data_IF_414230229735
#
_entry.id   IF_414230229735
#
_cell.length_a   1.000
_cell.length_b   1.000
_cell.length_c   1.000
_cell.angle_alpha   90.00
_cell.angle_beta   90.00
_cell.angle_gamma   90.00
#
_symmetry.space_group_name_H-M   'P 1'
#
loop_
_entity.id
_entity.type
_entity.pdbx_description
1 polymer ?
#
# COMPACT_ATOMS: atom_id res chain seq x y z
N UNK A 1 36.50 20.31 -32.92
CA UNK A 1 36.87 19.85 -30.79
C UNK A 1 36.35 18.94 -30.67
N UNK A 2 36.95 17.67 -29.25
CA UNK A 2 36.79 16.28 -29.50
C UNK A 2 35.16 17.13 -28.08
N UNK A 3 34.30 16.06 -28.39
CA UNK A 3 33.37 15.68 -27.47
C UNK A 3 33.90 14.88 -26.20
N UNK A 4 33.96 15.45 -25.04
CA UNK A 4 34.74 15.43 -23.88
C UNK A 4 32.85 14.15 -23.54
N UNK A 5 33.69 12.91 -23.58
CA UNK A 5 32.89 11.77 -23.21
C UNK A 5 32.45 11.76 -21.60
N UNK A 6 31.40 12.36 -21.82
CA UNK A 6 30.55 12.27 -19.97
C UNK A 6 30.90 10.91 -19.42
N UNK A 7 32.41 10.97 -18.20
CA UNK A 7 32.50 10.05 -17.63
C UNK A 7 31.29 9.24 -17.03
N UNK A 8 30.42 8.18 -17.27
CA UNK A 8 29.33 7.41 -16.29
C UNK A 8 29.77 7.62 -14.89
N UNK A 9 28.86 8.16 -14.22
CA UNK A 9 29.06 8.18 -12.57
C UNK A 9 29.30 6.54 -12.34
N UNK A 10 30.20 5.89 -11.23
CA UNK A 10 30.07 4.73 -11.27
C UNK A 10 29.22 4.25 -10.44
N UNK A 11 28.17 2.85 -11.05
CA UNK A 11 26.88 2.55 -10.40
C UNK A 11 26.74 2.10 -9.35
N UNK A 12 25.66 2.63 -8.51
CA UNK A 12 25.83 2.86 -6.99
C UNK A 12 25.64 1.10 -6.27
N UNK A 13 26.45 0.86 -5.42
CA UNK A 13 26.62 -0.35 -4.82
C UNK A 13 25.78 -0.74 -4.50
N UNK A 14 24.39 -0.23 -3.58
CA UNK A 14 23.37 -1.32 -3.67
C UNK A 14 22.46 -1.47 -5.18
N UNK A 15 22.83 -1.06 -6.21
CA UNK A 15 21.95 -1.49 -7.37
C UNK A 15 22.28 -2.78 -8.28
N UNK A 16 21.45 -3.42 -8.07
CA UNK A 16 21.83 -5.08 -8.40
C UNK A 16 21.99 -5.30 -10.26
N UNK A 17 22.84 -6.24 -10.37
CA UNK A 17 22.69 -6.88 -12.17
C UNK A 17 21.35 -7.17 -12.38
N UNK A 18 20.94 -7.86 -11.29
CA UNK A 18 19.28 -8.85 -11.66
C UNK A 18 18.54 -8.68 -10.69
N UNK A 19 16.95 -8.12 -10.70
CA UNK A 19 15.87 -8.25 -9.21
C UNK A 19 15.39 -9.57 -9.46
N UNK A 20 15.28 -10.23 -8.92
CA UNK A 20 13.96 -11.12 -8.86
C UNK A 20 12.74 -10.94 -8.56
N UNK A 21 12.23 -11.47 -8.48
CA UNK A 21 10.83 -11.43 -7.78
C UNK A 21 10.34 -9.98 -7.70
N UNK A 22 10.44 -8.93 -8.62
CA UNK A 22 9.63 -8.00 -8.66
C UNK A 22 8.11 -7.82 -8.85
N UNK A 23 7.78 -6.64 -7.95
CA UNK A 23 5.90 -7.20 -7.96
C UNK A 23 5.74 -5.45 -8.84
N UNK A 24 4.61 -5.71 -9.68
CA UNK A 24 4.27 -4.65 -10.54
C UNK A 24 3.31 -4.04 -10.12
N UNK A 25 3.16 -2.56 -9.85
CA UNK A 25 2.25 -1.68 -9.82
C UNK A 25 1.57 -1.31 -10.69
N UNK A 26 0.42 -1.68 -11.16
CA UNK A 26 0.01 -0.69 -12.17
C UNK A 26 -1.33 -0.63 -11.93
N UNK A 27 -1.78 0.78 -12.78
CA UNK A 27 -2.76 1.60 -12.45
C UNK A 27 -4.64 0.42 -12.29
N UNK A 28 -4.27 -0.88 -12.92
CA UNK A 28 -5.35 -1.18 -12.52
C UNK A 28 -5.32 -1.91 -10.81
N UNK A 29 -4.08 -1.92 -10.08
CA UNK A 29 -4.04 -2.77 -8.98
C UNK A 29 -3.98 -1.51 -7.96
N UNK A 30 -4.38 0.20 -8.48
CA UNK A 30 -4.66 0.74 -7.55
C UNK A 30 -5.73 1.61 -7.80
N UNK A 31 -6.80 2.18 -6.99
CA UNK A 31 -7.48 3.19 -7.02
C UNK A 31 -7.33 4.64 -5.95
N UNK A 32 -8.03 5.68 -6.49
CA UNK A 32 -7.52 6.78 -5.75
C UNK A 32 -9.13 7.76 -4.94
N UNK A 33 -8.91 7.81 -3.94
CA UNK A 33 -10.50 8.68 -3.60
C UNK A 33 -10.03 9.77 -3.14
N UNK A 34 -10.06 11.09 -3.55
CA UNK A 34 -9.14 12.35 -2.63
C UNK A 34 -7.87 12.50 -2.85
N UNK A 35 -7.09 12.66 -1.47
CA UNK A 35 -5.55 12.39 -1.55
C UNK A 35 -5.36 10.98 -1.29
N UNK A 36 -6.05 10.41 -1.22
CA UNK A 36 -5.54 8.80 -0.52
C UNK A 36 -5.80 7.49 -1.39
N UNK A 37 -4.79 6.91 -1.41
CA UNK A 37 -4.54 5.38 -2.65
C UNK A 37 -4.83 4.27 -1.52
N UNK A 38 -5.65 3.40 -2.18
CA UNK A 38 -5.31 1.56 -2.24
C UNK A 38 -4.16 1.43 -3.21
N UNK A 39 -3.74 0.57 -2.93
CA UNK A 39 -2.66 -0.37 -3.72
C UNK A 39 -3.22 -1.46 -3.22
N UNK A 40 -4.01 -2.39 -3.90
CA UNK A 40 -5.05 -3.53 -3.81
C UNK A 40 -3.64 -5.30 -4.19
N UNK A 41 -2.62 -5.22 -3.55
CA UNK A 41 -1.27 -6.03 -4.00
C UNK A 41 -1.84 -6.68 -2.51
N UNK A 42 -1.90 -7.73 -2.32
CA UNK A 42 -1.67 -8.82 -0.97
C UNK A 42 -0.33 -9.27 -0.61
N UNK A 43 0.87 -8.62 -0.41
CA UNK A 43 2.14 -8.96 0.42
C UNK A 43 2.11 -8.77 1.54
N UNK A 44 2.54 -10.43 1.83
CA UNK A 44 3.71 -10.83 3.64
C UNK A 44 4.16 -9.83 3.70
N UNK A 45 4.55 -8.98 4.54
CA UNK A 45 5.38 -8.40 4.95
C UNK A 45 6.96 -8.95 5.96
N UNK A 46 8.03 -8.67 5.74
CA UNK A 46 8.94 -9.37 6.22
C UNK A 46 9.95 -8.49 6.19
N UNK A 47 9.80 -7.95 7.67
CA UNK A 47 10.74 -6.44 8.14
C UNK A 47 12.45 -6.84 7.74
N UNK A 48 12.99 -7.89 7.25
CA UNK A 48 14.53 -8.15 7.17
C UNK A 48 14.47 -8.43 6.05
N UNK A 49 13.71 -8.55 5.01
CA UNK A 49 13.39 -8.63 3.72
C UNK A 49 13.62 -7.13 2.67
N UNK A 50 14.50 -7.19 1.81
CA UNK A 50 14.27 -6.18 0.90
C UNK A 50 13.60 -6.43 -0.41
N UNK A 51 12.86 -5.28 -0.68
CA UNK A 51 11.19 -6.16 -1.64
C UNK A 51 11.76 -4.92 -3.26
N UNK A 52 11.16 -5.25 -4.16
CA UNK A 52 11.22 -4.46 -5.27
C UNK A 52 10.16 -4.17 -5.80
N UNK A 53 9.48 -2.73 -6.13
CA UNK A 53 8.28 -2.59 -6.80
C UNK A 53 8.86 -2.06 -8.28
N UNK A 54 8.49 -2.45 -9.08
CA UNK A 54 8.36 -1.42 -10.59
C UNK A 54 6.91 -0.79 -10.20
N UNK A 55 7.11 0.15 -10.56
CA UNK A 55 5.80 1.55 -10.05
C UNK A 55 5.28 1.76 -11.13
N UNK A 56 4.79 1.30 -12.33
CA UNK A 56 3.75 1.57 -13.24
C UNK A 56 2.35 2.60 -13.40
N UNK A 57 2.31 2.42 -11.85
CA UNK A 57 0.81 3.63 -11.84
C UNK A 57 0.91 4.98 -11.31
N UNK A 58 0.26 6.05 -11.46
CA UNK A 58 0.14 7.33 -11.45
C UNK A 58 0.45 7.66 -9.95
N UNK A 59 1.07 6.83 -9.04
CA UNK A 59 1.07 7.68 -7.50
C UNK A 59 2.16 8.32 -7.58
N UNK A 60 2.21 9.63 -6.61
CA UNK A 60 3.42 9.88 -6.41
C UNK A 60 4.34 9.39 -5.16
N UNK A 61 5.82 9.05 -5.87
CA UNK A 61 7.24 8.43 -4.88
C UNK A 61 7.19 8.38 -3.74
N UNK A 62 7.05 9.80 -3.61
CA UNK A 62 6.75 10.77 -2.21
C UNK A 62 5.92 10.26 -0.84
N UNK A 63 4.91 9.33 -1.27
CA UNK A 63 3.65 9.01 -0.72
C UNK A 63 3.97 7.66 -0.70
N UNK A 64 5.04 6.78 -1.55
CA UNK A 64 5.30 5.43 -0.91
C UNK A 64 6.50 5.44 0.29
N UNK A 65 7.25 6.68 0.43
CA UNK A 65 8.24 6.72 1.13
C UNK A 65 7.81 6.69 2.47
N UNK A 66 6.50 7.21 3.40
CA UNK A 66 5.92 7.05 4.19
C UNK A 66 5.92 5.75 4.74
N UNK A 67 6.60 5.97 6.23
CA UNK A 67 6.58 4.49 6.99
C UNK A 67 5.14 4.11 7.35
N UNK A 68 4.64 4.95 7.12
CA UNK A 68 3.27 4.63 7.83
C UNK A 68 1.63 3.95 7.20
N UNK A 69 2.29 3.77 5.56
CA UNK A 69 1.62 4.01 4.82
C UNK A 69 1.89 2.65 3.66
N UNK A 70 2.32 3.00 2.78
CA UNK A 70 2.82 1.78 2.34
C UNK A 70 3.73 0.95 2.41
N UNK A 71 3.24 -0.71 2.73
CA UNK A 71 3.64 -1.88 3.49
C UNK A 71 4.37 -1.34 4.93
N UNK A 72 4.16 -1.11 5.64
CA UNK A 72 4.30 -0.13 7.36
C UNK A 72 5.51 -1.29 7.78
N UNK A 73 5.64 -2.48 7.50
CA UNK A 73 6.22 -3.48 8.16
C UNK A 73 7.25 -4.30 7.09
N UNK A 74 7.06 -3.57 5.68
CA UNK A 74 8.54 -3.16 5.06
C UNK A 74 9.86 -2.32 5.24
N UNK A 75 10.98 -2.74 5.37
CA UNK A 75 11.77 -1.41 6.04
C UNK A 75 12.49 -0.95 5.11
N UNK A 76 12.87 -1.72 3.87
CA UNK A 76 14.24 -1.73 2.79
C UNK A 76 13.26 -2.30 1.24
N UNK A 77 13.40 -1.40 0.63
CA UNK A 77 13.02 -1.53 -0.98
C UNK A 77 13.26 -1.18 -2.00
N UNK A 78 13.44 -1.70 -2.84
CA UNK A 78 13.97 -0.91 -4.30
C UNK A 78 12.89 -0.53 -5.16
N UNK A 79 12.41 1.23 -5.49
CA UNK A 79 10.99 0.99 -6.31
C UNK A 79 12.01 1.50 -7.95
N UNK A 80 11.61 1.04 -8.68
CA UNK A 80 11.58 1.26 -9.92
C UNK A 80 10.47 1.60 -11.04
N UNK A 81 10.60 2.96 -11.14
CA UNK A 81 9.75 4.37 -11.99
C UNK A 81 10.29 4.69 -13.38
N UNK A 82 9.24 4.09 -14.23
CA UNK A 82 9.51 4.78 -15.44
C UNK A 82 9.33 6.12 -15.76
N UNK A 83 10.81 6.87 -16.59
CA UNK A 83 10.74 8.80 -16.62
C UNK A 83 9.81 9.26 -17.23
N UNK A 84 8.58 8.98 -16.85
CA UNK A 84 7.26 9.58 -17.52
C UNK A 84 7.88 11.05 -17.84
N UNK A 85 8.84 12.12 -17.72
CA UNK A 85 8.78 13.07 -18.03
C UNK A 85 9.35 13.03 -19.44
N UNK A 86 10.23 12.42 -19.36
CA UNK A 86 11.36 12.03 -20.58
C UNK A 86 10.22 11.48 -21.44
N UNK A 87 9.39 10.08 -21.50
CA UNK A 87 8.81 9.57 -22.33
C UNK A 87 7.41 10.65 -22.69
N UNK A 88 6.95 11.96 -22.06
CA UNK A 88 6.24 12.78 -22.35
C UNK A 88 7.20 13.62 -23.63
N UNK A 89 8.45 13.83 -23.53
CA UNK A 89 8.73 14.94 -23.56
C UNK A 89 9.19 14.23 -25.58
N UNK A 90 9.32 12.78 -25.41
CA UNK A 90 9.80 12.01 -26.84
C UNK A 90 8.10 11.83 -27.74
N UNK A 91 7.25 11.50 -27.07
CA UNK A 91 5.81 11.68 -27.01
C UNK A 91 5.31 12.99 -28.36
N UNK A 92 5.60 13.79 -27.22
CA UNK A 92 5.09 15.40 -27.85
C UNK A 92 6.24 16.03 -28.77
N UNK A 93 7.42 15.45 -29.10
CA UNK A 93 8.47 15.42 -30.49
C UNK A 93 7.69 14.41 -31.36
N UNK A 94 7.76 13.64 -31.22
CA UNK A 94 7.12 12.36 -32.07
C UNK A 94 6.12 13.13 -32.92
N UNK A 95 5.25 13.50 -32.08
CA UNK A 95 3.44 13.90 -32.86
C UNK A 95 4.10 15.19 -33.69
N UNK A 96 4.77 16.38 -33.15
CA UNK A 96 5.13 17.60 -33.72
C UNK A 96 5.51 17.38 -35.27
N UNK A 97 6.85 16.21 -35.28
CA UNK A 97 7.23 15.85 -36.85
C UNK A 97 6.55 14.64 -37.31
N UNK A 98 5.37 14.30 -36.37
CA UNK A 98 4.68 13.71 -37.63
C UNK A 98 5.67 11.98 -37.87
N UNK A 99 6.74 11.49 -37.14
CA UNK A 99 7.56 10.39 -36.92
C UNK A 99 6.93 9.66 -35.59
N UNK A 100 7.35 8.38 -36.09
CA UNK A 100 7.58 7.83 -34.84
C UNK A 100 9.07 7.41 -34.42
N UNK A 101 8.72 7.85 -32.98
CA UNK A 101 10.50 7.45 -32.33
C UNK A 101 10.17 6.41 -31.46
N UNK A 102 11.46 5.64 -31.62
CA UNK A 102 10.92 4.88 -30.82
C UNK A 102 11.85 4.55 -29.51
N UNK A 103 11.40 5.03 -28.29
CA UNK A 103 12.11 5.62 -26.93
C UNK A 103 12.92 5.38 -26.30
N UNK A 104 14.48 4.90 -25.67
CA UNK A 104 15.44 4.58 -25.12
C UNK A 104 14.41 3.89 -23.42
N UNK A 105 14.42 3.03 -23.19
CA UNK A 105 14.14 2.44 -21.76
C UNK A 105 14.71 3.59 -21.00
N UNK A 106 13.79 3.87 -20.11
CA UNK A 106 14.53 5.10 -19.30
C UNK A 106 13.87 5.00 -18.13
N UNK A 107 14.38 4.70 -16.74
CA UNK A 107 14.08 4.59 -15.49
C UNK A 107 14.91 4.94 -14.08
N UNK A 108 13.85 5.62 -13.24
CA UNK A 108 14.57 5.98 -12.34
C UNK A 108 14.20 4.80 -10.93
N UNK A 109 15.64 4.32 -10.15
CA UNK A 109 15.79 3.42 -9.12
C UNK A 109 15.87 4.16 -8.02
N UNK A 110 15.24 3.84 -7.06
CA UNK A 110 15.50 4.24 -5.59
C UNK A 110 15.31 3.28 -4.89
N UNK A 111 16.35 3.48 -3.45
CA UNK A 111 16.86 2.69 -2.22
C UNK A 111 16.02 3.28 -1.66
N UNK A 112 15.36 2.80 -0.81
CA UNK A 112 14.69 3.17 0.67
C UNK A 112 14.68 2.27 1.48
N UNK A 113 15.53 3.15 2.42
CA UNK A 113 15.39 2.68 3.81
C UNK A 113 14.72 3.33 5.04
N UNK A 114 13.86 2.52 5.81
CA UNK A 114 13.15 3.26 6.68
C UNK A 114 13.64 2.86 8.18
N UNK A 115 13.71 3.55 8.97
CA UNK A 115 14.40 3.15 10.58
C UNK A 115 13.89 4.15 11.28
N UNK A 116 12.73 3.41 12.45
CA UNK A 116 12.60 3.82 13.25
C UNK A 116 12.02 5.71 13.01
N UNK A 117 11.48 5.61 12.25
CA UNK A 117 11.09 6.96 12.05
C UNK A 117 11.50 7.94 10.86
N UNK A 118 12.67 7.50 10.64
CA UNK A 118 14.01 8.04 9.64
C UNK A 118 13.49 7.56 8.33
N UNK A 119 13.50 8.59 7.05
CA UNK A 119 13.95 7.90 5.32
C UNK A 119 15.23 8.54 5.03
N UNK A 120 15.95 6.93 4.52
CA UNK A 120 16.78 7.22 3.68
C UNK A 120 16.91 6.60 2.30
N UNK A 121 16.88 7.45 1.42
CA UNK A 121 16.50 7.40 0.41
C UNK A 121 17.91 7.81 -0.79
N UNK A 122 18.63 6.58 -1.44
CA UNK A 122 19.22 7.07 -2.83
C UNK A 122 18.60 6.39 -3.76
N UNK A 123 19.08 7.37 -5.12
CA UNK A 123 18.81 7.04 -6.50
C UNK A 123 19.52 7.33 -7.08
N UNK A 124 19.24 6.70 -8.85
CA UNK A 124 20.17 6.17 -9.93
C UNK A 124 18.90 6.80 -10.76
N UNK A 125 19.33 6.95 -11.94
CA UNK A 125 18.95 7.17 -13.56
C UNK A 125 19.42 6.33 -14.37
N UNK A 126 18.99 5.62 -14.98
CA UNK A 126 19.42 4.85 -16.10
C UNK A 126 18.68 5.29 -17.39
N UNK A 127 19.20 5.43 -18.57
CA UNK A 127 18.75 5.70 -19.71
C UNK A 127 19.41 4.63 -20.95
N UNK A 128 18.34 3.82 -21.72
CA UNK A 128 19.24 2.82 -23.07
C UNK A 128 19.65 1.93 -22.64
N UNK A 129 21.11 1.13 -22.70
CA UNK A 129 21.74 0.11 -21.75
C UNK A 129 22.29 -0.16 -20.55
N UNK A 130 22.41 -1.15 -19.82
CA UNK A 130 22.63 -0.74 -18.31
C UNK A 130 21.54 -1.17 -17.18
N UNK A 131 20.38 -1.46 -17.23
CA UNK A 131 19.44 -2.16 -16.73
C UNK A 131 19.49 -2.84 -16.09
N UNK A 132 19.35 -3.56 -14.70
CA UNK A 132 19.00 -4.93 -14.11
C UNK A 132 17.93 -5.78 -15.27
N UNK A 133 18.48 -6.70 -15.11
CA UNK A 133 17.72 -7.99 -15.34
C UNK A 133 16.40 -7.81 -14.55
N UNK A 134 15.08 -8.12 -15.07
CA UNK A 134 13.88 -7.94 -13.92
C UNK A 134 13.35 -9.09 -14.48
N UNK A 135 12.71 -9.74 -13.51
CA UNK A 135 11.69 -10.94 -13.51
C UNK A 135 10.94 -10.86 -12.77
N UNK A 136 9.29 -11.04 -12.95
CA UNK A 136 7.97 -10.28 -12.42
C UNK A 136 7.54 -11.57 -11.34
N UNK A 137 6.90 -11.30 -10.63
CA UNK A 137 6.35 -12.33 -9.81
C UNK A 137 4.77 -12.02 -9.36
N UNK A 138 3.71 -12.07 -9.23
CA UNK A 138 2.21 -12.20 -8.91
C UNK A 138 2.15 -12.00 -6.93
N UNK A 139 2.02 -11.44 -6.24
CA UNK A 139 1.80 -11.56 -5.05
C UNK A 139 0.47 -12.56 -5.09
N UNK A 140 0.58 -13.59 -4.00
CA UNK A 140 -0.65 -14.29 -3.51
C UNK A 140 -0.89 -13.99 -1.98
N UNK A 141 -2.14 -14.25 -1.98
CA UNK A 141 -2.46 -14.30 -0.15
C UNK A 141 -1.86 -15.83 0.43
N UNK A 142 -1.00 -16.07 1.30
CA UNK A 142 -0.42 -17.15 1.53
C UNK A 142 -1.11 -18.20 1.72
N UNK A 143 -1.19 -19.61 1.90
CA UNK A 143 -2.43 -20.31 2.51
C UNK A 143 -2.47 -20.54 3.91
N UNK A 144 -3.80 -20.78 4.62
CA UNK A 144 -4.14 -20.04 5.99
C UNK A 144 -4.15 -18.81 6.34
N UNK A 145 -3.93 -17.77 5.50
CA UNK A 145 -3.92 -16.39 6.32
C UNK A 145 -5.21 -15.56 5.37
N UNK A 146 -5.70 -14.53 6.03
CA UNK A 146 -6.52 -13.66 5.66
C UNK A 146 -5.79 -12.05 5.12
N UNK A 147 -6.46 -11.87 3.76
CA UNK A 147 -5.86 -10.70 3.13
C UNK A 147 -7.06 -9.73 4.40
N UNK A 148 -6.21 -8.91 4.58
CA UNK A 148 -7.01 -7.88 5.70
C UNK A 148 -6.89 -6.37 4.95
N UNK A 149 -7.89 -5.67 5.20
CA UNK A 149 -7.77 -4.07 4.58
C UNK A 149 -7.79 -3.46 5.69
N UNK A 150 -8.81 -3.92 6.89
CA UNK A 150 -8.69 -2.99 8.25
C UNK A 150 -8.89 -3.57 9.01
N UNK A 151 -8.41 -3.24 10.13
CA UNK A 151 -8.34 -3.76 11.68
C UNK A 151 -8.64 -2.94 12.52
N UNK A 152 -10.20 -3.03 13.16
CA UNK A 152 -9.97 -2.62 14.16
C UNK A 152 -10.40 -3.29 15.81
N UNK A 153 -9.00 -3.14 16.72
CA UNK A 153 -8.41 -3.02 17.91
C UNK A 153 -8.94 -2.54 18.73
N UNK A 154 -9.33 -3.46 20.12
CA UNK A 154 -10.14 -2.94 21.44
C UNK A 154 -9.10 -3.44 22.18
N UNK A 155 -8.88 -2.74 23.60
CA UNK A 155 -8.21 -3.40 24.73
C UNK A 155 -9.03 -3.44 25.82
N UNK A 156 -8.54 -3.39 27.04
CA UNK A 156 -9.45 -3.60 27.92
C UNK A 156 -10.69 -3.11 28.38
N UNK A 157 -11.91 -3.50 28.88
CA UNK A 157 -12.98 -3.11 29.67
C UNK A 157 -13.30 -2.09 30.71
N UNK A 158 -11.54 -2.24 31.41
CA UNK A 158 -11.46 -2.21 33.16
C UNK A 158 -10.57 -1.47 33.01
N UNK A 159 -9.08 -2.29 32.87
CA UNK A 159 -7.86 -2.03 33.70
C UNK A 159 -6.39 -1.65 32.67
N UNK A 160 -5.95 -0.67 32.01
CA UNK A 160 -6.51 0.12 31.95
C UNK A 160 -7.75 0.05 30.97
N UNK A 161 -8.65 0.81 31.00
CA UNK A 161 -10.11 0.63 30.28
C UNK A 161 -9.46 1.63 28.63
N UNK A 162 -9.68 1.01 27.61
CA UNK A 162 -9.43 0.93 26.37
C UNK A 162 -10.13 3.17 26.19
N UNK A 163 -9.89 3.88 25.76
CA UNK A 163 -10.66 4.79 25.64
C UNK A 163 -11.95 4.47 24.03
N UNK A 164 -11.57 3.35 23.64
CA UNK A 164 -12.25 2.67 22.23
C UNK A 164 -13.55 2.29 22.66
N UNK A 165 -13.62 2.04 23.99
CA UNK A 165 -15.29 1.70 24.23
C UNK A 165 -15.93 2.93 24.78
N UNK A 166 -15.58 4.02 24.72
CA UNK A 166 -16.70 5.37 25.66
C UNK A 166 -17.64 5.87 23.90
N UNK A 167 -16.69 5.53 22.89
CA UNK A 167 -17.21 5.83 21.55
C UNK A 167 -17.11 4.87 20.87
N UNK A 168 -17.55 3.55 21.05
CA UNK A 168 -17.95 2.61 20.26
C UNK A 168 -19.72 3.09 19.76
N UNK A 169 -19.64 3.13 18.75
CA UNK A 169 -21.11 2.60 17.86
C UNK A 169 -20.92 1.28 17.35
N UNK A 170 -21.52 0.96 17.56
CA UNK A 170 -22.02 -0.59 17.48
C UNK A 170 -21.82 -1.14 15.75
N UNK A 171 -20.45 -1.48 15.82
CA UNK A 171 -19.91 -1.89 14.32
C UNK A 171 -20.89 -2.50 13.63
N UNK A 172 -21.95 -3.54 13.69
CA UNK A 172 -23.07 -4.18 13.09
C UNK A 172 -23.66 -2.81 12.71
N UNK A 173 -24.25 -1.44 13.73
CA UNK A 173 -24.75 -0.43 12.74
C UNK A 173 -24.08 0.25 11.72
N UNK A 174 -22.95 0.09 11.85
CA UNK A 174 -22.55 0.66 10.62
C UNK A 174 -21.90 0.13 9.94
N UNK A 175 -21.53 -1.13 10.16
CA UNK A 175 -21.72 -2.08 8.54
C UNK A 175 -23.02 -1.64 8.07
N UNK A 176 -24.44 -2.17 8.16
CA UNK A 176 -25.97 -2.19 8.05
C UNK A 176 -25.93 -0.64 7.34
N UNK A 177 -25.35 0.47 7.91
CA UNK A 177 -25.68 1.80 7.52
C UNK A 177 -24.72 1.82 5.95
N UNK A 178 -23.70 1.53 5.93
CA UNK A 178 -22.39 1.62 4.76
C UNK A 178 -23.29 0.76 3.84
N UNK A 179 -23.72 -0.74 3.94
CA UNK A 179 -23.98 -1.46 3.25
C UNK A 179 -25.55 -1.25 2.51
N UNK A 180 -26.02 -0.68 3.36
CA UNK A 180 -27.57 0.66 2.76
C UNK A 180 -27.55 1.41 2.37
N UNK A 181 -26.16 2.49 2.25
CA UNK A 181 -25.81 3.86 1.62
C UNK A 181 -25.12 3.76 0.29
N UNK A 182 -24.40 2.29 0.32
CA UNK A 182 -23.60 2.31 -0.76
C UNK A 182 -24.04 0.96 -1.65
N UNK A 183 -24.72 0.16 -1.20
CA UNK A 183 -25.70 -0.66 -1.73
C UNK A 183 -24.84 -2.12 -2.14
N UNK A 184 -24.03 -2.52 -1.05
CA UNK A 184 -23.24 -3.13 -1.00
C UNK A 184 -22.95 -4.52 -0.09
N UNK A 185 -22.78 -5.37 -0.12
CA UNK A 185 -22.54 -5.93 0.88
C UNK A 185 -20.92 -6.65 1.10
N UNK A 186 -21.16 -6.25 2.60
CA UNK A 186 -19.92 -6.74 3.19
C UNK A 186 -19.86 -8.33 3.45
N UNK A 187 -18.93 -8.98 2.68
CA UNK A 187 -18.72 -10.26 2.91
C UNK A 187 -17.44 -10.71 4.18
N UNK A 188 -17.39 -11.62 4.90
CA UNK A 188 -16.33 -12.18 6.02
C UNK A 188 -15.91 -11.15 6.51
N UNK A 189 -16.24 -10.90 7.65
CA UNK A 189 -15.48 -9.95 8.94
C UNK A 189 -15.60 -11.35 9.80
N UNK A 190 -14.19 -11.33 10.28
CA UNK A 190 -13.76 -12.07 11.35
C UNK A 190 -13.34 -11.21 12.66
N UNK A 191 -13.58 -11.96 14.19
CA UNK A 191 -13.45 -11.40 15.21
C UNK A 191 -12.67 -12.82 15.38
N UNK A 192 -11.66 -11.68 16.18
CA UNK A 192 -10.37 -12.57 17.39
C UNK A 192 -10.61 -12.00 18.98
N UNK A 193 -10.27 -12.95 19.34
CA UNK A 193 -10.39 -12.69 21.31
C UNK A 193 -8.98 -12.48 21.56
N UNK A 194 -8.55 -11.11 22.11
CA UNK A 194 -7.06 -11.57 22.59
C UNK A 194 -7.24 -11.10 23.99
N UNK A 195 -8.04 -11.26 24.84
CA UNK A 195 -7.93 -10.83 26.17
C UNK A 195 -9.06 -11.33 27.16
N UNK A 196 -9.09 -11.26 28.28
CA UNK A 196 -10.31 -12.09 29.22
C UNK A 196 -11.14 -10.89 29.47
N UNK A 197 -11.23 -9.53 29.30
CA UNK A 197 -11.66 -8.47 29.83
C UNK A 197 -11.95 -7.48 28.39
N UNK A 198 -12.27 -8.39 27.55
CA UNK A 198 -13.20 -7.84 25.96
C UNK A 198 -12.11 -7.42 25.13
N UNK A 199 -11.02 -7.74 25.02
CA UNK A 199 -10.06 -7.50 24.37
C UNK A 199 -10.23 -8.21 23.18
N UNK A 200 -10.15 -7.37 21.79
CA UNK A 200 -10.98 -8.62 20.62
C UNK A 200 -10.27 -7.65 19.62
N UNK A 201 -10.28 -8.14 18.29
CA UNK A 201 -9.74 -7.34 16.72
C UNK A 201 -10.61 -8.00 16.05
N UNK A 202 -11.58 -6.96 14.86
CA UNK A 202 -11.67 -6.95 14.38
C UNK A 202 -11.46 -6.87 12.90
N UNK A 203 -11.60 -8.12 11.98
CA UNK A 203 -10.73 -8.28 10.74
C UNK A 203 -11.53 -8.26 9.93
N UNK A 204 -11.42 -6.81 8.95
CA UNK A 204 -11.77 -6.90 7.72
C UNK A 204 -11.60 -7.17 6.44
N UNK A 205 -12.00 -8.15 6.01
CA UNK A 205 -11.52 -8.78 4.58
C UNK A 205 -12.31 -8.04 3.77
N UNK A 206 -12.98 -7.26 3.46
CA UNK A 206 -13.58 -6.89 2.10
C UNK A 206 -13.83 -7.38 1.09
N UNK A 207 -14.39 -8.49 1.43
CA UNK A 207 -14.50 -9.81 0.27
C UNK A 207 -15.82 -9.34 -0.62
N UNK A 208 -16.01 -9.18 -2.13
CA UNK A 208 -17.46 -8.83 -2.73
C UNK A 208 -17.23 -7.28 -2.44
N UNK A 209 -16.39 -6.65 -2.21
CA UNK A 209 -16.25 -4.72 -2.71
C UNK A 209 -14.74 -5.10 -4.17
N UNK A 210 -15.85 -3.78 -4.73
CA UNK A 210 -14.42 -3.48 -5.69
C UNK A 210 -13.33 -2.75 -4.95
N UNK A 211 -12.32 -2.64 -5.13
CA UNK A 211 -10.84 -1.73 -4.97
C UNK A 211 -11.43 -0.20 -4.24
N UNK A 212 -12.12 0.40 -4.92
CA UNK A 212 -12.66 1.66 -4.65
C UNK A 212 -13.59 1.61 -3.77
N UNK A 213 -14.56 0.54 -3.23
CA UNK A 213 -15.87 0.50 -2.55
C UNK A 213 -14.77 0.04 -0.91
N UNK A 214 -13.76 -0.85 -0.97
CA UNK A 214 -12.95 -1.01 0.20
C UNK A 214 -12.09 0.12 0.67
N UNK A 215 -11.48 1.19 -0.41
CA UNK A 215 -10.83 2.43 0.19
C UNK A 215 -12.09 3.18 0.58
N UNK A 216 -12.87 3.80 0.33
CA UNK A 216 -14.70 4.11 0.73
C UNK A 216 -14.51 3.81 2.16
N UNK A 217 -14.49 2.26 2.50
CA UNK A 217 -15.25 1.97 3.77
C UNK A 217 -14.07 2.27 4.38
N UNK A 218 -12.55 1.94 4.52
CA UNK A 218 -11.37 2.51 5.31
C UNK A 218 -11.75 3.86 5.50
N UNK A 219 -12.08 4.55 5.10
CA UNK A 219 -11.85 6.19 4.94
C UNK A 219 -12.96 6.62 6.22
N UNK A 220 -14.24 6.11 5.63
CA UNK A 220 -15.43 6.04 6.57
C UNK A 220 -15.32 5.32 8.29
N UNK A 221 -14.83 4.36 7.88
CA UNK A 221 -14.38 3.93 9.53
C UNK A 221 -13.25 4.31 10.50
N UNK A 222 -12.15 5.09 9.52
CA UNK A 222 -11.59 5.71 10.32
C UNK A 222 -11.88 7.39 10.36
N UNK A 223 -12.82 7.48 9.70
CA UNK A 223 -13.71 9.19 9.75
C UNK A 223 -14.41 9.27 11.33
N UNK A 224 -15.21 7.60 11.02
CA UNK A 224 -16.05 7.32 12.84
C UNK A 224 -15.22 7.15 13.98
N UNK A 225 -13.54 6.96 13.98
CA UNK A 225 -12.99 6.70 15.14
C UNK A 225 -12.22 8.32 15.41
N UNK A 226 -12.39 9.27 14.08
CA UNK A 226 -11.60 11.11 14.59
C UNK A 226 -12.81 11.75 14.91
N UNK A 227 -13.54 11.48 14.86
CA UNK A 227 -14.90 12.87 14.71
C UNK A 227 -15.62 12.52 16.31
N UNK A 228 -14.62 13.43 17.53
CA UNK A 228 -15.22 14.36 18.09
C UNK A 228 -16.19 15.39 17.42
N UNK A 229 -17.54 15.10 17.55
CA UNK A 229 -18.13 15.85 16.55
C UNK A 229 -18.71 17.09 16.12
N UNK A 230 -17.21 17.57 16.70
CA UNK A 230 -17.23 19.06 16.26
C UNK A 230 -16.02 19.93 14.84
N UNK A 231 -14.86 18.77 14.47
CA UNK A 231 -14.48 19.01 14.21
C UNK A 231 -14.71 18.26 11.93
N UNK A 232 -15.62 19.08 11.33
CA UNK A 232 -15.99 18.64 9.75
C UNK A 232 -15.33 18.59 8.56
N UNK A 233 -13.66 19.43 9.53
CA UNK A 233 -12.61 19.12 8.21
C UNK A 233 -11.92 18.34 8.55
N UNK A 234 -11.42 16.59 8.74
CA UNK A 234 -10.43 16.49 9.18
C UNK A 234 -9.90 16.03 7.07
N UNK A 235 -9.34 17.01 7.31
CA UNK A 235 -8.51 16.73 5.99
C UNK A 235 -7.38 15.80 6.05
N UNK A 236 -7.60 14.42 5.73
CA UNK A 236 -6.39 13.02 5.95
C UNK A 236 -5.67 13.88 4.94
N UNK A 237 -4.39 13.42 5.55
CA UNK A 237 -3.22 13.67 4.96
C UNK A 237 -3.06 12.61 3.80
N UNK A 238 -2.87 13.11 1.92
CA UNK A 238 -2.96 12.12 1.53
C UNK A 238 -2.15 10.57 1.65
N UNK A 239 -2.77 9.63 1.77
CA UNK A 239 -2.30 8.22 2.25
C UNK A 239 -2.16 7.04 1.31
N UNK A 240 -1.42 6.20 1.32
CA UNK A 240 -1.53 4.66 0.56
C UNK A 240 -2.08 3.77 1.89
N UNK A 241 -3.11 3.15 1.50
CA UNK A 241 -3.34 1.87 2.39
C UNK A 241 -2.73 0.73 1.27
N UNK A 242 -2.60 -0.72 1.92
CA UNK A 242 -2.36 -1.60 1.82
C UNK A 242 -2.87 -2.71 2.14
N UNK A 243 -3.25 -3.63 2.01
CA UNK A 243 -3.93 -5.29 2.69
C UNK A 243 -2.63 -5.92 3.13
N UNK A 244 -2.92 -6.57 4.07
CA UNK A 244 -2.05 -7.33 4.75
C UNK A 244 -1.90 -8.48 5.16
N UNK A 245 -1.35 -9.73 5.28
CA UNK A 245 -2.16 -10.95 5.77
C UNK A 245 -1.90 -10.94 6.82
N UNK A 246 -3.12 -11.77 7.99
CA UNK A 246 -3.03 -12.21 9.25
C UNK A 246 -3.39 -13.91 8.96
N UNK A 247 -2.76 -14.33 10.10
CA UNK A 247 -2.37 -16.05 10.25
C UNK A 247 -3.87 -16.19 10.65
N UNK A 248 -5.17 -17.25 10.08
CA UNK A 248 -5.79 -17.80 10.85
C UNK A 248 -6.04 -18.77 11.84
N UNK A 249 -6.12 -18.27 13.26
CA UNK A 249 -5.98 -18.92 14.53
C UNK A 249 -7.36 -19.72 14.17
N UNK A 250 -7.45 -20.87 14.24
CA UNK A 250 -8.36 -21.70 14.08
C UNK A 250 -8.84 -22.69 15.36
N UNK A 251 -8.08 -22.60 16.66
CA UNK A 251 -8.46 -23.11 17.70
C UNK A 251 -8.06 -22.31 19.15
N UNK A 252 -8.86 -22.82 20.27
CA UNK A 252 -8.29 -22.14 21.63
C UNK A 252 -9.39 -20.98 21.58
N UNK A 253 -8.83 -20.01 22.72
CA UNK A 253 -9.09 -18.68 23.33
C UNK A 253 -9.36 -18.08 21.99
N UNK A 254 -7.73 -17.89 21.40
CA UNK A 254 -8.16 -16.61 20.06
C UNK A 254 -8.73 -17.13 19.09
N UNK A 255 -9.15 -18.08 18.70
CA UNK A 255 -9.82 -18.96 17.71
C UNK A 255 -11.07 -16.93 16.96
N UNK A 256 -10.01 -16.97 15.29
CA UNK A 256 -11.42 -15.90 14.88
C UNK A 256 -12.49 -17.19 14.07
N UNK A 257 -14.14 -16.13 14.52
CA UNK A 257 -14.66 -16.06 14.39
C UNK A 257 -15.80 -15.47 12.79
N UNK A 258 -16.19 -15.99 12.42
CA UNK A 258 -16.84 -14.90 10.86
C UNK A 258 -18.30 -14.69 12.35
N UNK A 259 -18.18 -13.04 11.80
CA UNK A 259 -19.36 -12.83 12.44
C UNK A 259 -20.47 -11.70 11.12
N UNK A 260 -19.89 -11.86 10.17
CA UNK A 260 -20.76 -11.29 8.66
C UNK A 260 -20.71 -12.13 7.64
#
# INVERSE_FOLDING_TARGET
MPVQSATALPSPQWLAKTYKHVIMIEDEHMVKLGENYLIDIPIQEKPDSTYVFFLNAGIPVEQLKKPSSFYPFINEFILIVPDRKYYKIIAEEASKQGIQIEPLVTNNYYHIIRNGGEVKTDSTHISGNGHPHISYTEPEVPKGMLQVYYTDSYGSVCCPRDPKWDTKQDDASFIKEFEKNKKVKIADTYQQNNGKEGEHAIYYTLSGLTSLQRLDFILEKQYQRTVNKEAKDIQFSGRIFTPYSVKIEKEGFRKMIKVN
#
